data_IF_886673534370
#
_entry.id   IF_886673534370
#
_cell.length_a   1.000
_cell.length_b   1.000
_cell.length_c   1.000
_cell.angle_alpha   90.00
_cell.angle_beta   90.00
_cell.angle_gamma   90.00
#
_symmetry.space_group_name_H-M   'P 1'
#
loop_
_entity.id
_entity.type
_entity.pdbx_description
1 polymer ?
#
# COMPACT_ATOMS: atom_id res chain seq x y z
N UNK A 1 -9.86 3.56 -0.09
CA UNK A 1 -8.97 2.41 -1.02
C UNK A 1 -8.91 2.04 -2.20
N UNK A 2 -10.14 1.45 -2.92
CA UNK A 2 -9.88 0.97 -4.36
C UNK A 2 -9.50 2.00 -5.42
N UNK A 3 -10.61 2.87 -5.44
CA UNK A 3 -11.05 4.12 -6.03
C UNK A 3 -9.82 4.76 -6.09
N UNK A 4 -9.57 5.24 -4.85
CA UNK A 4 -7.88 6.06 -4.92
C UNK A 4 -6.13 5.33 -5.80
N UNK A 5 -6.52 3.48 -5.22
CA UNK A 5 -5.82 3.29 -5.53
C UNK A 5 -5.40 2.52 -7.25
N UNK A 6 -6.92 2.80 -8.00
CA UNK A 6 -7.21 3.50 -9.65
C UNK A 6 -7.33 4.35 -10.18
N UNK A 7 -7.44 5.45 -9.42
CA UNK A 7 -6.76 6.75 -9.80
C UNK A 7 -5.59 7.24 -9.71
N UNK A 8 -4.74 6.62 -8.96
CA UNK A 8 -3.62 6.78 -8.37
C UNK A 8 -2.88 6.18 -9.78
N UNK A 9 -2.97 4.65 -10.11
CA UNK A 9 -2.35 3.72 -11.06
C UNK A 9 -2.86 4.60 -13.19
N UNK A 10 -4.11 5.35 -12.96
CA UNK A 10 -4.46 6.18 -14.16
C UNK A 10 -3.44 7.34 -14.17
N UNK A 11 -3.23 7.86 -13.14
CA UNK A 11 -2.27 9.52 -13.70
C UNK A 11 -0.96 8.79 -13.09
N UNK A 12 0.46 7.84 -12.81
CA UNK A 12 0.93 7.27 -13.21
C UNK A 12 1.74 7.13 -14.60
N UNK A 13 0.49 6.08 -15.13
CA UNK A 13 0.77 5.69 -16.44
C UNK A 13 0.99 6.82 -17.70
N UNK A 14 0.33 7.97 -17.07
CA UNK A 14 0.62 9.11 -17.77
C UNK A 14 2.32 9.56 -18.14
N UNK A 15 3.07 9.05 -16.75
CA UNK A 15 4.38 9.25 -17.07
C UNK A 15 5.05 8.34 -17.21
N UNK A 16 4.47 7.23 -17.96
CA UNK A 16 5.46 5.55 -18.47
C UNK A 16 6.78 5.09 -17.37
N UNK A 17 6.03 5.12 -16.18
CA UNK A 17 7.26 4.60 -15.64
C UNK A 17 8.01 3.49 -15.51
N UNK A 18 9.19 2.88 -15.59
CA UNK A 18 9.70 1.97 -15.37
C UNK A 18 9.56 0.56 -15.16
N UNK A 19 8.62 0.14 -14.78
CA UNK A 19 7.79 -1.58 -13.86
C UNK A 19 8.81 -2.33 -14.12
N UNK A 20 10.03 -2.23 -14.99
CA UNK A 20 11.30 -3.18 -14.98
C UNK A 20 12.35 -2.97 -14.07
N UNK A 21 12.26 -1.72 -13.42
CA UNK A 21 13.36 -1.01 -12.64
C UNK A 21 13.11 -2.17 -11.11
N UNK A 22 14.48 -2.66 -11.33
CA UNK A 22 15.01 -3.13 -9.58
C UNK A 22 13.86 -3.35 -8.91
N UNK A 23 13.75 -2.00 -7.90
CA UNK A 23 12.72 -1.64 -6.96
C UNK A 23 11.16 -1.99 -7.03
N UNK A 24 10.70 -2.03 -8.63
CA UNK A 24 9.37 -2.28 -8.94
C UNK A 24 9.23 -3.79 -9.19
N UNK A 25 9.95 -4.40 -9.54
CA UNK A 25 9.85 -5.56 -9.50
C UNK A 25 9.93 -6.35 -8.42
N UNK A 26 10.47 -6.03 -7.56
CA UNK A 26 10.90 -6.30 -6.28
C UNK A 26 9.32 -6.02 -5.00
N UNK A 27 8.87 -4.91 -5.38
CA UNK A 27 7.40 -4.60 -4.88
C UNK A 27 6.43 -5.75 -5.77
N UNK A 28 6.28 -6.10 -6.72
CA UNK A 28 5.56 -6.68 -7.56
C UNK A 28 5.71 -8.40 -6.70
N UNK A 29 6.91 -8.55 -6.86
CA UNK A 29 7.20 -10.14 -6.09
C UNK A 29 6.42 -10.16 -4.97
N UNK A 30 6.84 -9.09 -3.99
CA UNK A 30 6.05 -9.21 -2.81
C UNK A 30 4.86 -8.82 -2.70
N UNK A 31 4.29 -8.37 -3.55
CA UNK A 31 2.83 -8.47 -3.52
C UNK A 31 1.95 -10.13 -4.34
N UNK A 32 3.08 -10.50 -5.11
CA UNK A 32 2.29 -11.78 -5.30
C UNK A 32 2.54 -12.52 -4.58
N UNK A 33 3.86 -12.92 -3.44
CA UNK A 33 3.64 -13.54 -2.56
C UNK A 33 2.12 -13.29 -1.44
N UNK A 34 2.50 -12.00 -1.02
CA UNK A 34 1.12 -11.90 0.26
C UNK A 34 -0.27 -12.56 -0.83
N UNK A 35 -0.20 -12.05 -1.88
CA UNK A 35 -1.67 -12.55 -2.60
C UNK A 35 -1.48 -13.81 -2.37
N UNK A 36 -0.73 -14.97 -2.89
CA UNK A 36 -0.67 -16.22 -2.40
C UNK A 36 -0.91 -16.58 -1.42
N UNK A 37 -0.34 -16.11 -0.18
CA UNK A 37 -0.16 -16.86 1.02
C UNK A 37 -2.42 -16.08 1.30
N UNK A 38 -2.89 -15.25 1.13
CA UNK A 38 -3.97 -14.90 1.14
C UNK A 38 -5.35 -15.58 0.66
N UNK A 39 -5.08 -15.79 -0.62
CA UNK A 39 -5.64 -16.46 -1.19
C UNK A 39 -5.69 -18.50 -0.52
N UNK A 40 -5.41 -18.71 0.35
CA UNK A 40 -5.20 -20.16 1.10
C UNK A 40 -5.98 -19.96 2.63
N UNK A 41 -6.81 -18.30 2.81
CA UNK A 41 -6.96 -18.40 3.58
C UNK A 41 -9.01 -17.77 3.72
N UNK A 42 -9.48 -18.35 4.80
CA UNK A 42 -10.96 -18.15 4.32
C UNK A 42 -11.45 -17.85 5.55
N UNK A 43 -12.73 -16.60 5.92
CA UNK A 43 -13.51 -16.14 6.99
C UNK A 43 -12.42 -15.21 7.63
N UNK A 44 -12.13 -15.78 8.94
CA UNK A 44 -11.48 -14.74 9.92
C UNK A 44 -10.12 -14.98 9.79
N UNK A 45 -9.45 -15.85 9.24
CA UNK A 45 -7.97 -16.25 9.43
C UNK A 45 -7.13 -14.93 8.01
N UNK A 46 -8.50 -15.13 7.01
CA UNK A 46 -8.39 -14.27 5.73
C UNK A 46 -8.41 -12.82 6.46
N UNK A 47 -9.03 -12.51 6.95
CA UNK A 47 -9.57 -11.42 7.65
C UNK A 47 -8.41 -10.55 8.16
N UNK A 48 -8.22 -11.47 9.31
CA UNK A 48 -6.83 -10.97 10.36
C UNK A 48 -5.18 -11.00 9.41
N UNK A 49 -5.22 -11.86 8.38
CA UNK A 49 -4.38 -11.84 7.55
C UNK A 49 -4.27 -10.72 6.87
N UNK A 50 -5.04 -9.94 5.76
CA UNK A 50 -5.15 -9.75 5.35
C UNK A 50 -4.93 -7.54 5.99
N UNK A 51 -5.55 -7.80 7.01
CA UNK A 51 -5.64 -6.29 7.60
C UNK A 51 -3.90 -5.85 8.42
N UNK A 52 -3.25 -7.33 8.14
CA UNK A 52 -2.08 -7.28 8.64
C UNK A 52 -0.84 -7.07 7.88
N UNK A 53 -1.27 -7.79 6.47
CA UNK A 53 -1.02 -7.15 5.13
C UNK A 53 -0.90 -5.92 5.01
N UNK A 54 -2.26 -5.39 5.37
CA UNK A 54 -2.79 -3.64 4.78
C UNK A 54 -1.49 -2.77 5.88
N UNK A 55 -1.44 -3.16 6.68
CA UNK A 55 -1.15 -2.41 7.77
C UNK A 55 0.48 -2.19 7.80
N UNK A 56 1.28 -3.63 7.52
CA UNK A 56 2.55 -3.94 6.92
C UNK A 56 2.98 -2.71 5.69
N UNK A 57 2.19 -3.01 4.57
CA UNK A 57 2.48 -2.68 3.23
C UNK A 57 2.05 -1.08 2.96
N UNK A 58 1.13 -0.88 3.95
CA UNK A 58 1.36 1.18 3.88
C UNK A 58 2.45 1.04 4.48
N UNK A 59 2.61 0.46 5.57
CA UNK A 59 3.84 1.14 6.44
C UNK A 59 4.93 1.23 5.55
N UNK A 60 5.19 0.56 4.52
CA UNK A 60 6.43 0.09 3.71
C UNK A 60 6.17 1.31 2.61
N UNK A 61 5.25 1.24 2.10
CA UNK A 61 4.67 2.57 1.30
C UNK A 61 5.10 3.98 1.67
N UNK A 62 5.14 4.39 2.97
CA UNK A 62 5.10 5.97 3.37
C UNK A 62 6.38 5.64 3.56
N UNK A 63 7.34 4.38 4.36
CA UNK A 63 8.05 4.52 4.21
C UNK A 63 9.35 4.96 2.55
N UNK A 64 8.88 4.15 1.76
CA UNK A 64 9.26 4.18 0.20
C UNK A 64 9.17 5.73 -0.33
N UNK A 65 7.74 6.37 -0.06
CA UNK A 65 7.60 7.60 -0.33
C UNK A 65 8.68 8.55 0.55
N UNK A 66 8.55 8.38 1.67
CA UNK A 66 8.95 9.78 2.58
C UNK A 66 10.60 9.90 2.22
N UNK A 67 11.33 8.39 2.64
CA UNK A 67 12.69 8.53 2.04
C UNK A 67 13.13 8.43 0.97
N UNK A 68 12.51 7.85 -0.22
CA UNK A 68 13.06 8.07 -1.33
C UNK A 68 12.42 8.97 -2.61
N UNK A 69 11.03 8.29 -2.57
CA UNK A 69 10.29 8.95 -3.66
C UNK A 69 9.97 10.60 -3.87
N UNK A 70 9.97 10.77 -2.91
CA UNK A 70 8.75 12.25 -2.09
C UNK A 70 10.71 13.22 -2.68
N UNK A 71 12.11 12.97 -2.11
CA UNK A 71 12.85 13.55 -1.80
C UNK A 71 13.62 13.70 -3.42
N UNK A 72 13.13 12.60 -4.46
CA UNK A 72 13.97 12.42 -5.69
C UNK A 72 13.36 12.81 -6.95
N UNK A 73 11.64 13.38 -6.59
CA UNK A 73 10.68 14.06 -7.68
C UNK A 73 11.41 15.33 -8.32
N UNK A 74 11.53 15.17 -9.59
CA UNK A 74 11.94 16.40 -9.75
C UNK A 74 11.26 17.34 -11.05
N UNK A 75 9.88 17.12 -10.84
CA UNK A 75 8.61 17.99 -11.48
C UNK A 75 7.87 18.19 -10.67
N UNK A 76 7.35 19.15 -10.53
CA UNK A 76 5.88 19.72 -9.45
C UNK A 76 5.08 19.31 -9.57
N UNK A 77 4.63 18.30 -10.87
CA UNK A 77 3.23 17.49 -11.32
C UNK A 77 3.58 16.31 -10.16
N UNK A 78 5.09 15.61 -10.55
CA UNK A 78 5.08 14.42 -9.93
C UNK A 78 4.97 14.59 -8.59
N UNK A 79 6.15 15.54 -8.03
CA UNK A 79 5.83 16.15 -6.38
C UNK A 79 4.62 16.10 -5.92
N UNK A 80 3.35 16.44 -6.68
CA UNK A 80 2.38 17.06 -6.46
C UNK A 80 1.35 15.70 -6.07
N UNK A 81 1.33 14.77 -6.90
CA UNK A 81 1.13 13.73 -7.19
C UNK A 81 1.45 12.43 -5.99
N UNK A 82 2.85 12.25 -5.59
CA UNK A 82 3.43 11.59 -4.46
C UNK A 82 3.12 12.46 -3.30
N UNK A 83 2.95 13.78 -3.26
CA UNK A 83 2.57 14.09 -1.60
C UNK A 83 0.78 13.77 -1.26
N UNK A 84 0.14 13.41 -2.26
CA UNK A 84 -1.05 13.31 -2.58
C UNK A 84 -1.84 11.76 -2.12
N UNK A 85 -0.48 11.00 -3.00
CA UNK A 85 -0.65 9.21 -2.05
C UNK A 85 -0.44 9.12 -1.41
N UNK A 86 0.81 9.91 -0.65
CA UNK A 86 1.37 9.77 0.89
C UNK A 86 0.20 10.26 1.62
N UNK A 87 -1.03 11.05 1.53
CA UNK A 87 -1.59 11.50 2.32
C UNK A 87 -3.11 10.20 2.27
N UNK A 88 -3.42 9.61 1.29
CA UNK A 88 -4.09 8.48 1.15
C UNK A 88 -3.36 7.26 1.93
N UNK A 89 -1.94 6.90 1.37
CA UNK A 89 -1.68 5.56 2.00
C UNK A 89 -1.60 6.16 3.66
N UNK A 90 -1.29 7.14 4.06
CA UNK A 90 -1.52 7.45 5.63
C UNK A 90 -3.12 7.29 6.12
N UNK A 91 -3.73 7.70 5.29
CA UNK A 91 -5.30 7.62 5.60
C UNK A 91 -5.65 5.97 6.14
N UNK A 92 -5.49 5.62 5.28
CA UNK A 92 -5.56 4.07 4.43
C UNK A 92 -4.56 3.36 6.07
N UNK A 93 -3.62 3.72 6.21
CA UNK A 93 -2.89 2.52 7.11
C UNK A 93 -3.46 3.37 8.41
N UNK A 94 -4.10 4.30 8.98
CA UNK A 94 -4.81 5.03 9.84
C UNK A 94 -5.80 4.15 10.00
N UNK A 95 -6.75 3.89 9.27
CA UNK A 95 -8.35 2.88 9.40
C UNK A 95 -7.70 1.63 9.45
N UNK A 96 -6.50 0.74 8.88
CA UNK A 96 -6.02 -0.63 8.63
C UNK A 96 -5.42 -0.85 10.19
N UNK A 97 -4.92 0.49 10.97
CA UNK A 97 -4.66 -0.21 12.37
C UNK A 97 -6.04 0.26 13.01
N UNK A 98 -6.92 0.90 13.09
CA UNK A 98 -8.08 0.58 13.39
C UNK A 98 -8.37 -0.18 13.28
N UNK A 99 -8.84 -1.24 12.53
CA UNK A 99 -9.70 -2.46 12.57
C UNK A 99 -9.03 -3.31 12.98
N UNK A 100 -7.62 -3.99 12.89
CA UNK A 100 -6.36 -4.72 13.90
C UNK A 100 -6.57 -4.50 14.88
N UNK A 101 -6.63 -3.08 16.11
CA UNK A 101 -7.20 -2.92 17.19
C UNK A 101 -8.25 -3.78 17.24
N UNK A 102 -9.27 -3.68 16.66
CA UNK A 102 -10.75 -4.42 16.67
C UNK A 102 -10.84 -5.70 16.67
N UNK A 103 -10.24 -5.99 15.53
CA UNK A 103 -9.82 -7.80 15.31
C UNK A 103 -9.09 -8.18 16.47
N UNK A 104 -8.48 -8.14 17.35
CA UNK A 104 -7.64 -8.31 18.35
C UNK A 104 -8.62 -8.62 19.80
N UNK A 105 -9.53 -7.33 19.49
CA UNK A 105 -10.46 -7.37 21.38
C UNK A 105 -11.36 -8.45 20.86
N UNK A 106 -12.01 -8.62 19.37
CA UNK A 106 -13.04 -9.50 19.29
C UNK A 106 -12.40 -10.58 19.53
N UNK A 107 -11.07 -11.36 19.28
CA UNK A 107 -10.80 -12.84 19.30
C UNK A 107 -10.51 -12.91 20.55
N UNK A 108 -10.32 -11.71 22.20
CA UNK A 108 -10.06 -11.88 23.39
C UNK A 108 -11.53 -12.27 23.95
N UNK A 109 -12.64 -12.58 23.40
CA UNK A 109 -13.40 -12.25 24.03
C UNK A 109 -14.34 -13.72 23.65
#
# INVERSE_FOLDING_TARGET
MIKEHADNNQKIAKWQPDTSAAGAKLQMTKGKAELAKLQKLDGHAFETAYITAMVKDHTDALTALDSKLIPQAKTQPVLEHLQTTRHHVADHLSSAKALQADDKNAGAR
#
